data_IF_406378477271
#
_entry.id   IF_406378477271
#
_cell.length_a   1.000
_cell.length_b   1.000
_cell.length_c   1.000
_cell.angle_alpha   90.00
_cell.angle_beta   90.00
_cell.angle_gamma   90.00
#
_symmetry.space_group_name_H-M   'P 1'
#
loop_
_entity.id
_entity.type
_entity.pdbx_description
1 polymer ?
#
# COMPACT_ATOMS: atom_id res chain seq x y z
N UNK A 1 -8.96 9.32 -18.32
CA UNK A 1 -8.38 9.05 -17.36
C UNK A 1 -7.23 8.57 -17.04
N UNK A 2 -5.60 8.62 -17.01
CA UNK A 2 -4.68 8.47 -17.74
C UNK A 2 -3.94 7.53 -16.77
N UNK A 3 -4.20 5.80 -17.15
CA UNK A 3 -3.16 4.91 -17.17
C UNK A 3 -1.78 5.60 -17.12
N UNK A 4 -1.19 6.13 -16.16
CA UNK A 4 0.60 7.02 -16.29
C UNK A 4 0.94 5.66 -15.98
N UNK A 5 1.79 5.07 -17.13
CA UNK A 5 2.95 3.58 -16.70
C UNK A 5 3.88 5.24 -16.08
N UNK A 6 4.06 4.82 -14.82
CA UNK A 6 4.91 5.22 -14.21
C UNK A 6 6.88 4.57 -14.61
N UNK A 7 7.18 5.19 -15.30
CA UNK A 7 8.61 4.62 -15.58
C UNK A 7 9.54 5.07 -14.16
N UNK A 8 9.64 4.07 -13.34
CA UNK A 8 10.62 4.20 -12.19
C UNK A 8 11.76 4.41 -12.98
N UNK A 9 12.23 5.55 -12.15
CA UNK A 9 13.52 6.36 -12.83
C UNK A 9 15.10 5.54 -11.63
N UNK A 10 15.12 4.17 -12.41
CA UNK A 10 16.19 3.04 -11.65
C UNK A 10 15.89 2.18 -12.82
N UNK A 11 17.58 2.01 -13.78
CA UNK A 11 17.34 1.17 -14.42
C UNK A 11 17.36 -0.33 -13.79
N UNK A 12 16.75 -1.18 -14.37
CA UNK A 12 16.66 -2.41 -14.47
C UNK A 12 16.27 -3.58 -13.22
N UNK A 13 15.30 -3.55 -12.13
CA UNK A 13 14.45 -4.70 -11.62
C UNK A 13 13.15 -4.63 -11.50
N UNK A 14 12.27 -5.61 -10.95
CA UNK A 14 11.28 -6.30 -11.75
C UNK A 14 10.39 -5.52 -12.04
N UNK A 15 9.40 -6.51 -13.36
CA UNK A 15 8.41 -5.89 -13.71
C UNK A 15 7.22 -5.81 -12.57
N UNK A 16 7.15 -4.38 -11.82
CA UNK A 16 5.36 -4.80 -11.05
C UNK A 16 4.61 -3.25 -11.85
N UNK A 17 3.73 -3.73 -10.99
CA UNK A 17 2.40 -2.93 -12.10
C UNK A 17 1.67 -1.70 -10.59
N UNK A 18 1.84 -0.41 -11.15
CA UNK A 18 1.27 0.47 -10.30
C UNK A 18 0.34 0.69 -10.66
N UNK A 19 -0.25 0.86 -9.48
CA UNK A 19 -2.30 1.61 -9.57
C UNK A 19 -1.89 3.04 -8.60
N UNK A 20 -2.59 3.82 -9.03
CA UNK A 20 -2.37 5.30 -8.27
C UNK A 20 -3.77 5.84 -7.88
N UNK A 21 -3.95 6.24 -6.23
CA UNK A 21 -4.92 6.46 -6.17
C UNK A 21 -4.78 7.70 -5.02
N UNK A 22 -5.51 8.72 -5.07
CA UNK A 22 -5.92 10.17 -4.65
C UNK A 22 -6.92 9.92 -3.48
N UNK A 23 -7.05 9.92 -2.42
CA UNK A 23 -7.32 10.03 -1.10
C UNK A 23 -8.59 11.24 -1.32
N UNK A 24 -9.81 10.40 -1.92
CA UNK A 24 -11.01 11.87 -2.80
C UNK A 24 -12.09 11.10 -2.68
N UNK A 25 -12.72 11.47 -1.13
CA UNK A 25 -13.85 10.99 -0.85
C UNK A 25 -15.21 10.69 -1.65
N UNK A 26 -14.99 10.30 -3.11
CA UNK A 26 -15.48 9.51 -3.90
C UNK A 26 -15.38 8.08 -4.15
N UNK A 27 -16.50 7.98 -4.11
CA UNK A 27 -17.12 6.60 -4.39
C UNK A 27 -16.51 5.83 -5.74
N UNK A 28 -17.27 6.69 -6.40
CA UNK A 28 -16.37 6.22 -7.76
C UNK A 28 -15.31 6.56 -8.30
N UNK A 29 -14.38 6.93 -7.86
CA UNK A 29 -12.60 7.22 -7.75
C UNK A 29 -12.32 5.70 -7.80
N UNK A 30 -12.97 5.52 -6.01
CA UNK A 30 -12.91 4.21 -5.59
C UNK A 30 -12.43 2.98 -6.04
N UNK A 31 -13.93 2.94 -7.03
CA UNK A 31 -14.35 2.19 -7.13
C UNK A 31 -13.66 1.78 -8.89
N UNK A 32 -13.28 2.63 -9.41
CA UNK A 32 -12.19 2.88 -10.26
C UNK A 32 -10.61 2.20 -10.21
N UNK A 33 -10.60 2.86 -9.24
CA UNK A 33 -8.63 1.99 -8.20
C UNK A 33 -8.78 0.81 -8.34
N UNK A 34 -10.16 0.09 -7.87
CA UNK A 34 -10.36 -1.30 -7.36
C UNK A 34 -10.28 -1.94 -8.77
N UNK A 35 -10.79 -1.37 -9.61
CA UNK A 35 -11.05 -2.37 -11.20
C UNK A 35 -9.09 -2.27 -12.01
N UNK A 36 -9.27 -1.23 -11.34
CA UNK A 36 -7.35 -1.02 -12.44
C UNK A 36 -6.27 -2.00 -11.37
N UNK A 37 -6.69 -2.07 -10.37
CA UNK A 37 -6.00 -3.11 -9.33
C UNK A 37 -6.43 -4.80 -9.87
N UNK A 38 -7.47 -4.92 -9.68
CA UNK A 38 -8.00 -6.41 -10.16
C UNK A 38 -7.12 -6.46 -11.96
N UNK A 39 -7.20 -5.56 -12.67
CA UNK A 39 -6.69 -6.13 -14.12
C UNK A 39 -4.89 -5.70 -13.46
N UNK A 40 -4.61 -5.20 -13.01
CA UNK A 40 -3.12 -5.14 -12.70
C UNK A 40 -2.39 -6.56 -12.48
N UNK A 41 -3.18 -7.28 -11.63
CA UNK A 41 -3.33 -8.49 -10.70
C UNK A 41 -3.64 -9.91 -11.48
N UNK A 42 -4.60 -9.24 -12.30
CA UNK A 42 -5.33 -10.75 -12.99
C UNK A 42 -5.65 -10.86 -14.17
N UNK A 43 -6.31 -11.66 -14.50
CA UNK A 43 -7.11 -11.58 -15.85
C UNK A 43 -8.34 -12.10 -15.84
N UNK A 44 -9.67 -11.68 -16.87
CA UNK A 44 -10.65 -11.56 -16.59
C UNK A 44 -10.79 -13.67 -16.71
N UNK A 45 -11.32 -14.26 -16.07
CA UNK A 45 -11.61 -15.77 -15.83
C UNK A 45 -13.23 -16.17 -16.37
N UNK A 46 -13.65 -17.18 -16.19
CA UNK A 46 -15.42 -17.06 -16.78
C UNK A 46 -16.65 -16.39 -15.88
N UNK A 47 -17.46 -16.56 -16.57
CA UNK A 47 -18.38 -15.35 -15.72
C UNK A 47 -17.92 -14.53 -14.37
N UNK A 48 -17.77 -13.82 -15.29
CA UNK A 48 -16.97 -12.22 -14.68
C UNK A 48 -16.08 -12.18 -13.50
N UNK A 49 -15.41 -13.75 -13.20
CA UNK A 49 -14.65 -13.67 -12.25
C UNK A 49 -13.03 -13.59 -12.62
N UNK A 50 -12.23 -12.99 -11.64
CA UNK A 50 -11.27 -12.08 -11.88
C UNK A 50 -10.15 -13.50 -11.66
N UNK A 51 -8.78 -14.32 -12.17
CA UNK A 51 -7.83 -14.81 -11.70
C UNK A 51 -6.54 -14.12 -11.19
N UNK A 52 -5.85 -13.89 -10.49
CA UNK A 52 -5.05 -13.63 -10.10
C UNK A 52 -3.41 -14.34 -10.83
N UNK A 53 -2.16 -13.73 -11.13
CA UNK A 53 -1.33 -13.85 -12.03
C UNK A 53 -0.73 -15.02 -11.57
N UNK A 54 -0.06 -16.11 -12.07
CA UNK A 54 0.65 -17.32 -11.05
C UNK A 54 1.43 -17.06 -10.72
N UNK A 55 2.30 -16.13 -11.36
CA UNK A 55 3.79 -15.88 -10.91
C UNK A 55 3.85 -14.69 -9.13
N UNK A 56 4.55 -15.48 -8.49
CA UNK A 56 4.49 -15.25 -7.27
C UNK A 56 6.18 -14.55 -6.88
N UNK A 57 6.70 -14.31 -8.25
CA UNK A 57 7.61 -12.99 -7.82
C UNK A 57 7.02 -12.07 -8.36
N UNK A 58 5.56 -11.67 -9.15
CA UNK A 58 5.42 -10.48 -9.81
C UNK A 58 5.21 -9.60 -8.43
N UNK A 59 5.26 -8.29 -8.75
CA UNK A 59 4.52 -7.35 -7.74
C UNK A 59 3.45 -6.78 -8.05
N UNK A 60 2.62 -5.90 -7.01
CA UNK A 60 2.28 -4.86 -7.83
C UNK A 60 1.92 -3.92 -6.60
N UNK A 61 2.18 -2.68 -6.54
CA UNK A 61 2.04 -1.36 -6.42
C UNK A 61 1.05 -0.63 -6.13
N UNK A 62 0.20 0.20 -4.78
CA UNK A 62 -0.91 1.11 -5.06
C UNK A 62 0.33 2.11 -3.97
N UNK A 63 -0.31 3.49 -4.92
CA UNK A 63 0.29 4.25 -4.80
C UNK A 63 -0.98 5.13 -3.98
N UNK A 64 -0.85 5.66 -3.00
CA UNK A 64 -1.86 6.14 -1.87
C UNK A 64 -1.48 7.57 -1.60
N UNK A 65 -2.45 8.74 -2.33
CA UNK A 65 -1.90 10.00 -1.80
C UNK A 65 -3.26 10.79 -1.19
N UNK A 66 -2.64 11.28 -0.30
CA UNK A 66 -3.30 12.21 0.50
C UNK A 66 -2.94 13.96 0.57
N UNK A 67 -4.46 14.20 0.14
CA UNK A 67 -3.87 15.97 -0.09
C UNK A 67 -4.10 16.58 1.49
N UNK A 68 -3.40 17.07 2.22
CA UNK A 68 -3.57 17.62 3.59
C UNK A 68 -4.40 19.04 3.41
N UNK A 69 -4.36 19.07 2.17
CA UNK A 69 -4.84 20.76 1.86
C UNK A 69 -3.75 21.69 2.39
N UNK A 70 -3.78 23.13 2.12
CA UNK A 70 -2.98 24.05 2.70
C UNK A 70 -2.77 24.09 4.10
N UNK A 71 -1.53 23.88 3.85
CA UNK A 71 -0.73 24.54 5.71
C UNK A 71 -1.12 25.70 6.10
N UNK A 72 -1.55 26.04 7.50
CA UNK A 72 -2.11 27.20 7.61
C UNK A 72 -1.42 28.84 7.66
N UNK A 73 0.17 28.21 7.12
CA UNK A 73 0.58 29.40 6.86
C UNK A 73 1.49 29.92 5.25
N UNK A 74 -0.01 29.19 4.77
CA UNK A 74 0.06 29.72 3.02
C UNK A 74 1.62 29.22 1.87
N UNK A 75 2.02 28.14 2.79
CA UNK A 75 2.80 27.05 2.22
C UNK A 75 2.69 26.18 1.23
N UNK A 76 2.93 25.15 0.82
CA UNK A 76 2.32 24.41 -0.30
C UNK A 76 1.30 23.48 0.23
N UNK A 77 0.56 22.93 -1.06
CA UNK A 77 -0.34 21.42 -0.70
C UNK A 77 0.78 20.09 0.16
N UNK A 78 0.58 20.18 1.08
CA UNK A 78 0.76 18.97 2.32
C UNK A 78 0.33 17.83 1.38
N UNK A 79 1.30 16.44 0.61
CA UNK A 79 0.88 16.04 0.02
C UNK A 79 1.62 14.60 0.79
N UNK A 80 0.87 13.82 1.47
CA UNK A 80 1.68 12.73 2.06
C UNK A 80 1.86 11.26 0.82
N UNK A 81 2.34 10.71 0.47
CA UNK A 81 2.22 9.58 -0.10
C UNK A 81 3.38 8.40 0.49
N UNK A 82 2.65 7.22 0.10
CA UNK A 82 3.12 5.88 0.26
C UNK A 82 2.59 5.12 -0.80
N UNK A 83 3.35 4.03 -0.68
CA UNK A 83 3.45 2.88 -1.65
C UNK A 83 3.08 1.45 -1.09
N UNK A 84 1.85 0.89 -1.67
CA UNK A 84 1.64 -0.50 -0.19
C UNK A 84 1.79 -1.44 -1.78
N UNK A 85 2.83 -2.82 -1.15
CA UNK A 85 3.08 -3.31 -1.82
C UNK A 85 2.01 -4.87 -1.56
N UNK A 86 1.94 -5.32 -2.50
CA UNK A 86 1.32 -7.20 -2.42
C UNK A 86 1.82 -7.93 -3.41
N UNK A 87 1.84 -9.08 -3.71
CA UNK A 87 2.09 -10.21 -4.40
C UNK A 87 1.16 -10.55 -5.20
N UNK A 88 1.28 -10.41 -6.47
CA UNK A 88 0.58 -10.47 -7.50
C UNK A 88 -0.51 -11.50 -7.57
N UNK A 89 0.18 -12.73 -6.84
CA UNK A 89 -0.31 -14.21 -7.23
C UNK A 89 -1.44 -14.01 -6.05
N UNK A 90 -1.04 -13.58 -4.84
CA UNK A 90 -2.32 -13.88 -3.60
C UNK A 90 -2.65 -12.91 -3.28
N UNK A 91 -2.11 -11.66 -4.11
CA UNK A 91 -2.96 -10.58 -3.24
C UNK A 91 -1.94 -10.05 -1.78
N UNK A 92 -1.32 -10.86 -1.22
CA UNK A 92 -0.97 -10.66 0.23
C UNK A 92 0.19 -9.20 0.26
N UNK A 93 -0.21 -8.80 1.24
CA UNK A 93 0.19 -7.55 1.53
C UNK A 93 1.77 -8.13 1.85
N UNK A 94 2.82 -7.44 1.67
CA UNK A 94 4.31 -7.44 1.87
C UNK A 94 4.69 -6.27 2.56
N UNK A 95 4.68 -4.80 3.10
CA UNK A 95 5.10 -3.81 3.41
C UNK A 95 4.68 -2.98 2.74
N UNK A 96 5.19 -1.50 3.07
CA UNK A 96 4.79 0.35 2.38
C UNK A 96 6.07 0.84 2.19
N UNK A 97 6.64 1.23 0.98
CA UNK A 97 7.39 2.48 1.54
C UNK A 97 6.72 3.87 1.41
N UNK A 98 7.26 4.76 2.33
CA UNK A 98 6.68 6.30 2.21
C UNK A 98 7.77 7.37 1.90
N UNK A 99 7.18 8.11 0.65
CA UNK A 99 7.63 9.18 -0.37
C UNK A 99 8.40 10.14 0.87
N UNK A 100 7.63 10.66 2.01
CA UNK A 100 8.53 11.69 2.85
C UNK A 100 9.30 11.30 3.67
N UNK A 101 10.06 10.03 3.78
CA UNK A 101 11.00 9.18 5.07
C UNK A 101 11.80 8.62 3.91
N UNK A 102 11.50 8.49 2.44
CA UNK A 102 11.99 7.65 1.81
C UNK A 102 12.52 5.87 1.96
N UNK A 103 11.84 6.09 2.96
CA UNK A 103 12.04 4.36 3.78
C UNK A 103 11.31 3.18 3.29
N UNK A 104 11.21 1.88 3.61
CA UNK A 104 11.00 1.04 3.04
C UNK A 104 10.86 0.38 4.38
N UNK A 105 9.01 -0.39 4.66
CA UNK A 105 8.75 -0.65 6.05
C UNK A 105 8.50 -1.96 5.35
N UNK A 106 9.17 -3.47 5.43
CA UNK A 106 8.16 -5.37 5.08
C UNK A 106 8.41 -5.36 6.49
N UNK A 107 7.23 -5.95 5.94
CA UNK A 107 6.73 -7.66 7.10
C UNK A 107 7.75 -8.68 7.14
N UNK A 108 7.92 -9.57 8.76
CA UNK A 108 9.00 -10.51 8.77
C UNK A 108 8.75 -11.27 7.64
N UNK A 109 9.65 -12.01 6.83
CA UNK A 109 9.85 -12.95 6.54
C UNK A 109 9.13 -12.99 4.52
N UNK A 110 8.69 -11.63 4.15
CA UNK A 110 8.69 -10.87 2.98
C UNK A 110 9.97 -10.67 2.24
N UNK A 111 10.87 -10.65 2.59
CA UNK A 111 11.94 -10.09 1.34
C UNK A 111 11.94 -8.74 0.36
N UNK A 112 10.58 -7.98 0.99
CA UNK A 112 10.22 -7.38 0.17
C UNK A 112 11.27 -6.31 -0.54
N UNK A 113 12.38 -6.13 0.45
CA UNK A 113 13.26 -5.02 -0.35
C UNK A 113 14.25 -6.03 -1.13
N UNK A 114 14.33 -7.12 -0.72
CA UNK A 114 15.31 -8.13 -1.87
C UNK A 114 14.42 -7.90 -3.58
N UNK A 115 13.04 -8.38 -2.85
CA UNK A 115 12.44 -8.44 -4.54
C UNK A 115 12.17 -7.22 -5.07
N UNK A 116 11.91 -5.98 -4.52
CA UNK A 116 12.19 -4.67 -5.04
C UNK A 116 14.13 -4.39 -5.60
N UNK A 117 14.65 -5.30 -4.85
CA UNK A 117 16.08 -4.54 -4.88
C UNK A 117 16.38 -3.00 -4.62
N UNK A 118 15.59 -2.69 -3.88
CA UNK A 118 15.89 -1.70 -2.90
C UNK A 118 17.02 -1.17 -2.96
N UNK A 119 16.68 0.37 -4.10
CA UNK A 119 17.70 1.11 -3.85
C UNK A 119 17.56 2.84 -3.27
N UNK A 120 16.55 3.08 -2.04
CA UNK A 120 16.28 4.25 -1.58
C UNK A 120 17.21 4.38 -1.07
N UNK A 121 17.20 5.88 -0.34
CA UNK A 121 18.32 6.38 0.56
C UNK A 121 18.18 5.79 1.94
N UNK A 122 17.01 5.43 2.34
CA UNK A 122 17.32 3.96 3.28
C UNK A 122 17.77 2.88 3.67
N UNK A 123 17.90 1.98 4.19
CA UNK A 123 18.17 0.61 4.32
C UNK A 123 16.33 -0.03 4.71
N UNK A 124 16.33 -1.08 4.04
CA UNK A 124 14.76 -1.27 4.26
C UNK A 124 14.50 -1.60 6.16
N UNK A 125 13.26 -1.20 6.88
CA UNK A 125 13.31 -2.01 7.93
C UNK A 125 12.25 -2.83 8.13
N UNK A 126 12.63 -3.95 8.66
CA UNK A 126 11.93 -5.34 9.20
C UNK A 126 10.86 -5.17 10.18
N UNK A 127 9.93 -4.94 9.94
CA UNK A 127 8.73 -5.15 11.27
C UNK A 127 9.23 -6.33 11.75
N UNK A 128 8.74 -6.64 13.24
CA UNK A 128 9.05 -7.72 14.20
C UNK A 128 8.00 -8.80 13.83
N UNK A 129 6.56 -8.56 13.12
CA UNK A 129 5.57 -9.31 12.60
C UNK A 129 5.50 -9.33 11.44
N UNK A 130 4.69 -10.87 11.09
CA UNK A 130 4.32 -11.46 9.45
C UNK A 130 3.04 -10.79 9.21
N UNK A 131 2.14 -11.64 8.26
CA UNK A 131 1.36 -10.63 7.48
C UNK A 131 0.41 -11.42 8.23
N UNK A 132 0.05 -12.23 8.65
CA UNK A 132 -0.78 -13.25 9.03
C UNK A 132 -2.04 -12.34 9.93
N UNK A 133 -3.11 -12.80 10.02
CA UNK A 133 -4.32 -11.48 10.70
C UNK A 133 -3.70 -11.75 11.98
N UNK A 134 -3.64 -12.94 13.03
CA UNK A 134 -3.15 -12.76 14.54
C UNK A 134 -1.92 -12.39 14.14
N UNK A 135 -1.02 -11.87 13.98
CA UNK A 135 0.33 -11.06 14.20
C UNK A 135 -0.04 -9.64 14.10
N UNK A 136 -1.11 -9.29 13.09
CA UNK A 136 -1.58 -8.07 13.15
C UNK A 136 -2.17 -7.53 13.99
N UNK A 137 -3.38 -8.54 14.45
CA UNK A 137 -4.27 -8.38 15.63
C UNK A 137 -3.03 -7.63 16.88
N UNK A 138 -2.34 -9.13 17.27
CA UNK A 138 -1.35 -8.73 18.21
C UNK A 138 -0.44 -7.59 18.11
N UNK A 139 0.43 -7.09 17.09
CA UNK A 139 0.74 -6.30 16.77
C UNK A 139 -0.02 -4.65 17.33
N UNK A 140 -1.10 -4.35 17.00
CA UNK A 140 -2.29 -3.20 16.73
C UNK A 140 -2.78 -3.45 18.16
N UNK A 141 -2.75 -4.44 19.05
CA UNK A 141 -3.56 -4.85 20.30
C UNK A 141 -4.64 -5.17 20.60
N UNK A 142 -5.27 -5.60 19.91
CA UNK A 142 -6.49 -5.44 19.30
C UNK A 142 -6.73 -7.32 19.30
N UNK A 143 -8.08 -7.45 19.95
CA UNK A 143 -8.65 -9.66 20.07
C UNK A 143 -9.17 -9.74 19.19
N UNK A 144 -9.96 -8.93 18.26
CA UNK A 144 -10.27 -9.59 16.54
C UNK A 144 -10.59 -8.27 15.46
N UNK A 145 -10.34 -8.57 14.65
CA UNK A 145 -10.18 -7.42 13.34
C UNK A 145 -12.01 -6.77 13.16
N UNK A 146 -13.01 -7.49 13.63
CA UNK A 146 -14.08 -6.84 13.90
C UNK A 146 -14.51 -5.88 15.10
N UNK A 147 -13.07 -5.51 16.03
CA UNK A 147 -12.50 -4.40 16.69
C UNK A 147 -12.50 -3.06 15.75
N UNK A 148 -12.06 -3.39 14.92
CA UNK A 148 -11.75 -2.59 14.33
C UNK A 148 -12.66 -1.82 13.17
N UNK A 149 -12.51 -0.05 13.67
CA UNK A 149 -13.01 0.56 12.66
C UNK A 149 -12.41 1.02 11.63
N UNK A 150 -13.14 0.90 10.28
CA UNK A 150 -12.75 1.38 8.96
C UNK A 150 -13.12 2.53 8.46
N UNK A 151 -12.74 3.95 8.80
CA UNK A 151 -12.94 4.99 8.35
C UNK A 151 -12.50 5.54 7.22
N UNK A 152 -12.75 6.43 6.25
CA UNK A 152 -12.75 7.17 4.88
C UNK A 152 -11.83 8.06 5.67
N UNK A 153 -11.41 8.26 7.11
CA UNK A 153 -10.18 9.15 7.50
C UNK A 153 -9.14 9.04 8.33
N UNK A 154 -9.04 7.30 8.52
CA UNK A 154 -7.99 6.74 9.25
C UNK A 154 -6.66 6.15 8.86
N UNK A 155 -6.31 6.46 7.78
CA UNK A 155 -5.24 6.13 6.83
C UNK A 155 -3.71 6.99 7.55
N UNK A 156 -3.23 6.68 8.63
CA UNK A 156 -2.12 7.53 9.77
C UNK A 156 -1.04 6.65 9.90
N UNK A 157 -0.04 7.20 8.23
CA UNK A 157 0.85 5.79 8.30
C UNK A 157 1.98 6.71 9.43
N UNK A 158 2.10 6.03 10.90
CA UNK A 158 2.93 6.67 11.83
C UNK A 158 4.01 5.47 11.68
N UNK A 159 5.33 6.11 11.55
CA UNK A 159 6.72 5.60 12.16
C UNK A 159 6.77 5.87 13.39
N UNK A 160 5.45 5.50 14.42
CA UNK A 160 5.73 5.55 16.05
C UNK A 160 4.08 5.19 16.28
N UNK A 161 3.89 4.13 16.61
CA UNK A 161 2.11 3.81 17.46
C UNK A 161 1.93 4.72 18.07
N UNK A 162 0.98 5.61 17.75
CA UNK A 162 -0.23 5.74 18.52
C UNK A 162 -1.39 5.67 17.29
N UNK A 163 -2.27 4.69 18.38
CA UNK A 163 -3.68 5.08 17.89
C UNK A 163 -4.77 5.91 18.61
N UNK A 164 -5.49 6.42 17.81
CA UNK A 164 -6.20 7.51 18.60
C UNK A 164 -7.32 6.54 19.61
N UNK A 165 -6.82 6.38 20.81
CA UNK A 165 -8.38 5.07 20.79
C UNK A 165 -9.73 6.20 21.29
N UNK A 166 -10.56 6.33 20.87
CA UNK A 166 -11.80 6.26 21.14
C UNK A 166 -12.43 4.64 21.52
N UNK A 167 -12.78 4.54 23.15
CA UNK A 167 -13.17 3.78 23.72
C UNK A 167 -15.02 4.45 23.29
N UNK A 168 -16.14 3.73 23.12
CA UNK A 168 -16.89 3.91 23.44
C UNK A 168 -17.62 2.35 24.63
#
# INVERSE_FOLDING_TARGET
MDSATVTNRAANRPSYSTVHWVDTHDSNRYLAMLQQLRTAVGHAFRNNVQETTHDRNQLVALNVTRDLGEGGDGRQHQVESVTIYFNASNMYFLGWSSDDTGRLYQLNGTNLGRRLAWSGEHQPITLPFGESYTALQRAAGWGSRGAMEINTVAFTFCGGLQVLSRRT
#
